data_IF_871353575685
#
_entry.id   IF_871353575685
#
_cell.length_a   1.000
_cell.length_b   1.000
_cell.length_c   1.000
_cell.angle_alpha   90.00
_cell.angle_beta   90.00
_cell.angle_gamma   90.00
#
_symmetry.space_group_name_H-M   'P 1'
#
loop_
_entity.id
_entity.type
_entity.pdbx_description
1 polymer ?
#
# COMPACT_ATOMS: atom_id res chain seq x y z
N UNK A 1 7.68 -9.25 -3.20
CA UNK A 1 7.12 -10.61 -3.70
C UNK A 1 6.15 -10.36 -4.36
N UNK A 2 5.21 -9.00 -3.89
CA UNK A 2 4.24 -8.48 -4.67
C UNK A 2 2.50 -9.38 -4.46
N UNK A 3 2.56 -10.68 -3.50
CA UNK A 3 1.75 -11.15 -3.53
C UNK A 3 0.17 -10.44 -3.30
N UNK A 4 0.33 -9.72 -2.16
CA UNK A 4 -0.86 -9.20 -1.66
C UNK A 4 -1.43 -8.31 -2.70
N UNK A 5 -0.30 -7.18 -3.49
CA UNK A 5 -0.98 -6.30 -4.62
C UNK A 5 -1.61 -7.04 -5.59
N UNK A 6 -0.82 -7.89 -5.87
CA UNK A 6 -1.13 -8.92 -6.99
C UNK A 6 -3.12 -9.57 -6.74
N UNK A 7 -3.45 -10.09 -5.29
CA UNK A 7 -4.53 -10.94 -4.79
C UNK A 7 -5.55 -9.32 -4.81
N UNK A 8 -5.26 -8.28 -4.18
CA UNK A 8 -5.93 -7.03 -3.95
C UNK A 8 -6.55 -6.06 -5.60
N UNK A 9 -5.41 -6.65 -6.60
CA UNK A 9 -5.83 -5.92 -7.86
C UNK A 9 -6.44 -7.01 -8.52
N UNK A 10 -6.61 -8.20 -8.80
CA UNK A 10 -7.22 -9.57 -9.02
C UNK A 10 -8.89 -9.58 -8.53
N UNK A 11 -8.44 -9.34 -7.21
CA UNK A 11 -9.89 -9.59 -6.38
C UNK A 11 -11.04 -8.13 -7.04
N UNK A 12 -10.24 -6.94 -7.18
CA UNK A 12 -11.14 -5.76 -8.04
C UNK A 12 -11.60 -5.86 -9.16
N UNK A 13 -10.58 -6.33 -9.81
CA UNK A 13 -10.88 -6.38 -11.48
C UNK A 13 -12.14 -7.55 -11.65
N UNK A 14 -11.75 -8.65 -10.67
CA UNK A 14 -13.06 -9.52 -10.53
C UNK A 14 -14.39 -8.80 -10.30
N UNK A 15 -14.55 -8.03 -9.14
CA UNK A 15 -15.43 -7.03 -8.75
C UNK A 15 -15.69 -6.10 -9.48
N UNK A 16 -15.20 -5.64 -11.09
CA UNK A 16 -15.20 -5.28 -12.32
C UNK A 16 -14.68 -3.80 -12.42
N UNK A 17 -13.95 -3.29 -11.07
CA UNK A 17 -13.56 -2.20 -11.12
C UNK A 17 -12.24 -2.16 -12.01
N UNK A 18 -11.89 -0.52 -12.35
CA UNK A 18 -11.24 -0.77 -13.36
C UNK A 18 -9.62 -0.59 -12.97
N UNK A 19 -8.79 -1.47 -12.85
CA UNK A 19 -7.38 -1.23 -12.32
C UNK A 19 -6.59 -1.31 -12.79
N UNK A 20 -5.47 -0.21 -12.35
CA UNK A 20 -4.21 -0.06 -12.93
C UNK A 20 -3.41 -0.42 -11.97
N UNK A 21 -2.22 -1.54 -12.08
CA UNK A 21 -1.61 -1.78 -11.44
C UNK A 21 0.23 -1.65 -11.60
N UNK A 22 0.24 -0.78 -10.32
CA UNK A 22 1.72 -0.49 -10.44
C UNK A 22 2.76 -1.50 -9.50
N UNK A 23 3.61 -1.74 -10.74
CA UNK A 23 4.98 -3.16 -9.84
C UNK A 23 5.94 -2.71 -9.70
N UNK A 24 6.93 -3.18 -8.82
CA UNK A 24 8.26 -3.34 -9.13
C UNK A 24 8.50 -4.63 -10.21
N UNK A 25 9.81 -5.38 -9.99
CA UNK A 25 10.31 -6.47 -10.22
C UNK A 25 9.44 -7.75 -9.21
N UNK A 26 8.86 -8.66 -10.68
CA UNK A 26 8.51 -9.88 -9.71
C UNK A 26 8.62 -11.25 -10.85
N UNK A 27 8.40 -11.97 -10.08
CA UNK A 27 8.11 -13.20 -11.08
C UNK A 27 6.33 -13.50 -11.04
N UNK A 28 5.39 -13.07 -10.39
CA UNK A 28 4.16 -12.95 -10.41
C UNK A 28 3.53 -12.73 -12.16
N UNK A 29 2.25 -13.95 -12.21
CA UNK A 29 1.83 -13.50 -13.78
C UNK A 29 1.24 -12.38 -13.90
N UNK A 30 1.10 -11.56 -14.87
CA UNK A 30 0.40 -10.42 -15.05
C UNK A 30 -1.19 -11.06 -14.64
N UNK A 31 -1.67 -9.97 -13.79
CA UNK A 31 -3.39 -9.94 -13.76
C UNK A 31 -4.31 -9.32 -14.81
N UNK A 32 -4.61 -10.97 -14.97
CA UNK A 32 -6.03 -10.59 -16.31
C UNK A 32 -6.99 -9.04 -16.13
N UNK A 33 -7.40 -8.11 -17.01
CA UNK A 33 -8.17 -7.35 -17.51
C UNK A 33 -8.11 -5.83 -16.00
N UNK A 34 -6.33 -5.94 -16.40
CA UNK A 34 -5.87 -4.44 -15.09
C UNK A 34 -5.12 -3.32 -16.43
N UNK A 35 -4.65 -2.76 -15.98
CA UNK A 35 -3.30 -1.78 -16.77
C UNK A 35 -2.34 -2.23 -15.95
N UNK A 36 -1.69 -2.85 -16.64
CA UNK A 36 0.08 -3.36 -15.94
C UNK A 36 0.85 -2.29 -16.01
N UNK A 37 1.31 -1.67 -15.03
CA UNK A 37 2.28 -0.60 -15.32
C UNK A 37 3.41 -1.09 -14.34
N UNK A 38 4.71 -1.66 -15.31
CA UNK A 38 5.81 -2.28 -14.71
C UNK A 38 6.76 -0.77 -14.10
N UNK A 39 7.63 -0.79 -12.77
CA UNK A 39 8.09 -0.16 -12.64
C UNK A 39 9.62 -0.57 -11.88
N UNK A 40 10.83 0.29 -12.59
CA UNK A 40 12.27 -0.39 -11.60
C UNK A 40 12.73 0.41 -10.13
N UNK A 41 12.18 1.43 -10.16
CA UNK A 41 12.97 2.33 -8.63
C UNK A 41 11.49 2.86 -8.47
N UNK A 42 12.24 3.73 -6.92
CA UNK A 42 11.03 4.00 -5.77
C UNK A 42 10.49 5.43 -6.56
N UNK A 43 11.50 5.94 -7.62
CA UNK A 43 10.88 7.05 -8.10
C UNK A 43 9.85 7.05 -9.54
N UNK A 44 9.93 5.84 -10.03
CA UNK A 44 9.09 5.40 -10.92
C UNK A 44 7.96 5.60 -10.43
N UNK A 45 7.76 4.66 -9.17
CA UNK A 45 6.66 4.58 -8.82
C UNK A 45 5.96 5.34 -7.84
N UNK A 46 6.87 6.39 -7.48
CA UNK A 46 6.20 8.14 -7.17
C UNK A 46 5.50 8.62 -8.33
N UNK A 47 6.17 8.58 -9.42
CA UNK A 47 5.46 9.11 -10.50
C UNK A 47 4.46 8.72 -11.22
N UNK A 48 4.65 6.94 -11.48
CA UNK A 48 3.36 6.69 -11.97
C UNK A 48 1.82 6.75 -10.89
N UNK A 49 2.34 6.77 -9.49
CA UNK A 49 0.88 6.69 -8.77
C UNK A 49 0.64 8.46 -8.78
N UNK A 50 1.18 9.50 -8.47
CA UNK A 50 1.28 11.23 -8.74
C UNK A 50 0.21 11.37 -9.83
N UNK A 51 1.03 11.16 -10.81
CA UNK A 51 0.30 11.47 -12.34
C UNK A 51 -1.13 11.07 -12.32
N UNK A 52 -1.27 9.67 -11.83
CA UNK A 52 -2.84 9.16 -12.12
C UNK A 52 -3.85 9.10 -10.56
N UNK A 53 -3.38 10.39 -9.41
CA UNK A 53 -4.18 10.77 -8.18
C UNK A 53 -5.50 10.97 -8.75
N UNK A 54 -5.44 11.84 -9.42
CA UNK A 54 -6.78 12.99 -9.65
C UNK A 54 -7.84 12.27 -10.11
N UNK A 55 -7.51 11.19 -11.04
CA UNK A 55 -8.38 10.02 -12.06
C UNK A 55 -8.73 8.56 -10.91
N UNK A 56 -8.04 8.80 -10.16
CA UNK A 56 -8.75 7.51 -8.97
C UNK A 56 -9.60 7.83 -7.88
N UNK A 57 -10.72 6.84 -7.93
CA UNK A 57 -11.14 6.48 -6.39
C UNK A 57 -10.65 6.28 -5.47
N UNK A 58 -10.41 5.24 -5.55
CA UNK A 58 -9.33 4.27 -4.66
C UNK A 58 -7.63 3.78 -4.51
N UNK A 59 -7.03 4.11 -4.02
CA UNK A 59 -5.37 3.74 -4.26
C UNK A 59 -5.12 2.66 -3.08
N UNK A 60 -5.21 1.55 -3.45
CA UNK A 60 -3.89 0.69 -2.18
C UNK A 60 -2.60 0.52 -2.33
N UNK A 61 -1.89 0.84 -1.15
CA UNK A 61 -0.45 0.78 -1.43
C UNK A 61 -0.14 -0.28 -0.58
N UNK A 62 0.13 -1.48 -1.10
CA UNK A 62 0.68 -2.68 -0.51
C UNK A 62 2.24 -2.65 -0.72
N UNK A 63 2.93 -1.80 -1.83
CA UNK A 63 4.43 -2.36 -2.14
C UNK A 63 4.86 -1.40 -0.86
N UNK A 64 6.44 -2.38 -0.47
CA UNK A 64 7.21 -1.80 0.18
C UNK A 64 8.02 -0.90 -0.26
N UNK A 65 8.31 -0.16 -0.62
CA UNK A 65 8.87 0.98 -0.83
C UNK A 65 10.32 1.58 -0.08
N UNK A 66 10.95 1.21 -0.42
CA UNK A 66 12.48 1.68 0.64
C UNK A 66 12.66 3.28 0.84
N UNK A 67 13.13 3.37 2.08
CA UNK A 67 12.89 4.82 2.24
C UNK A 67 13.82 5.39 1.51
N UNK A 68 14.80 4.90 1.58
CA UNK A 68 16.22 5.16 1.49
C UNK A 68 16.77 4.74 0.05
N UNK A 69 17.79 5.46 -0.86
CA UNK A 69 18.52 4.76 -1.76
C UNK A 69 19.38 5.19 -1.82
N UNK A 70 20.79 4.81 -2.95
CA UNK A 70 22.22 5.25 -2.44
C UNK A 70 22.34 6.89 -3.08
N UNK A 71 22.51 7.69 -3.16
CA UNK A 71 22.56 9.12 -2.94
C UNK A 71 23.38 9.26 -4.70
N UNK A 72 24.08 8.41 -4.92
CA UNK A 72 24.95 7.74 -6.22
C UNK A 72 25.22 6.53 -6.83
N UNK A 73 25.01 6.33 -7.63
CA UNK A 73 25.22 5.13 -8.28
C UNK A 73 25.90 5.21 -9.17
N UNK A 74 27.51 4.42 -8.80
CA UNK A 74 28.35 4.42 -9.50
C UNK A 74 28.87 3.38 -10.95
N UNK A 75 29.33 4.08 -11.81
CA UNK A 75 29.26 3.84 -13.70
C UNK A 75 29.50 2.06 -13.74
N UNK A 76 30.45 2.25 -13.10
CA UNK A 76 31.87 0.89 -12.74
C UNK A 76 31.74 0.12 -11.57
N UNK A 77 31.90 -1.11 -11.69
CA UNK A 77 31.99 -1.95 -10.40
C UNK A 77 33.11 -1.42 -9.22
N UNK A 78 32.67 -1.21 -8.67
CA UNK A 78 33.22 -0.56 -6.77
C UNK A 78 34.15 -1.53 -6.68
N UNK A 79 35.78 -1.28 -6.87
CA UNK A 79 36.44 -2.39 -5.97
C UNK A 79 36.76 -2.22 -4.73
N UNK A 80 36.97 -3.68 -4.72
CA UNK A 80 37.20 -3.81 -3.12
C UNK A 80 38.37 -3.10 -2.70
N UNK A 81 38.77 -2.51 -1.17
CA UNK A 81 39.36 -1.72 -0.78
C UNK A 81 39.77 -2.31 0.41
N UNK A 82 41.11 -1.65 0.65
CA UNK A 82 41.29 -2.80 2.54
C UNK A 82 40.86 -1.14 3.25
N UNK A 83 40.00 -1.51 4.13
CA UNK A 83 39.07 -1.04 5.33
C UNK A 83 37.70 -1.04 4.93
N UNK A 84 37.25 -0.47 5.60
CA UNK A 84 35.28 0.11 5.55
C UNK A 84 34.71 0.72 4.76
N UNK A 85 33.53 0.39 3.78
CA UNK A 85 32.86 0.86 2.84
C UNK A 85 31.60 1.29 3.12
N UNK A 86 31.62 2.82 2.97
CA UNK A 86 30.49 3.56 3.22
C UNK A 86 29.72 3.87 2.23
N UNK A 87 28.56 3.53 2.16
CA UNK A 87 27.69 4.38 1.09
C UNK A 87 26.56 5.54 1.88
N UNK A 88 26.69 6.58 1.00
CA UNK A 88 25.85 7.99 1.43
C UNK A 88 24.47 7.43 0.70
N UNK A 89 23.38 7.31 1.53
CA UNK A 89 22.34 7.66 0.84
C UNK A 89 21.25 8.53 1.03
N UNK A 90 20.05 8.78 0.49
CA UNK A 90 19.05 9.74 0.34
C UNK A 90 17.90 9.25 0.59
N UNK A 91 16.96 10.15 1.12
CA UNK A 91 15.83 9.62 1.42
C UNK A 91 15.09 9.82 -0.29
N UNK A 92 14.12 8.55 -0.20
CA UNK A 92 13.10 8.37 -0.99
C UNK A 92 11.81 9.20 -1.15
N UNK A 93 11.09 9.88 -2.42
CA UNK A 93 9.84 10.73 -1.79
C UNK A 93 8.66 9.70 -1.06
N UNK A 94 8.28 10.16 -0.37
CA UNK A 94 6.96 9.69 0.96
C UNK A 94 5.70 9.69 -0.23
N UNK A 95 5.61 8.71 -1.02
CA UNK A 95 4.22 8.62 -1.91
C UNK A 95 3.12 9.41 -1.64
N UNK A 96 2.87 8.13 -0.34
CA UNK A 96 1.88 9.14 0.53
C UNK A 96 1.33 10.05 1.44
N UNK A 97 2.65 10.29 2.10
CA UNK A 97 2.55 11.58 2.30
C UNK A 97 2.30 12.49 1.51
N UNK A 98 2.88 12.56 0.26
CA UNK A 98 2.22 13.40 -0.43
C UNK A 98 0.95 13.29 -1.59
N UNK A 99 0.37 12.35 -1.71
CA UNK A 99 -0.94 12.03 -1.95
C UNK A 99 -2.14 12.75 -0.70
N UNK A 100 -1.81 12.38 0.18
CA UNK A 100 -2.69 12.37 1.56
C UNK A 100 -3.47 13.86 1.74
N UNK A 101 -2.29 14.83 1.89
CA UNK A 101 -3.10 16.52 1.75
C UNK A 101 -3.48 16.93 0.15
N UNK A 102 -3.44 15.95 -0.67
CA UNK A 102 -4.00 16.29 -1.83
C UNK A 102 -5.39 15.76 -2.14
N UNK A 103 -6.16 14.55 -1.16
CA UNK A 103 -6.96 14.08 -1.37
C UNK A 103 -8.75 14.60 -1.14
N UNK A 104 -8.80 14.68 -2.34
CA UNK A 104 -10.55 15.43 -2.67
C UNK A 104 -11.55 14.28 -1.99
N UNK A 105 -11.74 13.20 -2.67
CA UNK A 105 -12.74 12.08 -1.95
C UNK A 105 -12.40 10.78 -2.75
N UNK A 106 -10.97 10.48 -3.00
CA UNK A 106 -10.44 9.71 -2.79
C UNK A 106 -10.33 8.56 -1.74
N UNK A 107 -10.21 7.23 -1.91
CA UNK A 107 -9.87 6.71 -0.55
C UNK A 107 -8.58 6.08 -0.61
N UNK A 108 -8.31 6.31 0.41
CA UNK A 108 -6.71 5.71 0.83
C UNK A 108 -6.57 4.90 1.15
N UNK A 109 -6.25 3.40 1.25
CA UNK A 109 -5.35 2.66 1.88
C UNK A 109 -4.17 2.42 1.88
N UNK A 110 -3.46 2.15 3.13
CA UNK A 110 -1.87 2.26 3.23
C UNK A 110 -1.72 1.00 3.63
N UNK A 111 -0.19 0.36 3.56
CA UNK A 111 0.24 -0.98 4.65
C UNK A 111 1.16 -0.85 5.49
N UNK A 112 1.03 -1.16 6.70
CA UNK A 112 2.29 -1.61 7.58
C UNK A 112 2.87 -2.55 8.11
N UNK A 113 4.11 -2.62 8.25
CA UNK A 113 4.28 -3.66 8.90
C UNK A 113 4.96 -2.82 10.16
N UNK A 114 4.70 -3.55 11.26
CA UNK A 114 4.79 -3.38 12.84
C UNK A 114 5.43 -4.83 13.80
N UNK A 115 6.72 -4.58 13.99
CA UNK A 115 6.59 -5.36 15.27
C UNK A 115 6.80 -5.29 16.88
N UNK A 116 6.15 -3.83 17.11
CA UNK A 116 5.64 -3.45 17.96
C UNK A 116 5.14 -2.23 17.98
N UNK A 117 4.41 -1.88 19.21
CA UNK A 117 3.15 -0.96 19.13
C UNK A 117 2.35 -0.99 18.04
N UNK A 118 1.68 -2.00 17.25
CA UNK A 118 1.40 -2.23 16.07
C UNK A 118 0.27 -0.96 15.92
N UNK A 119 -0.57 -0.85 16.85
CA UNK A 119 -2.03 -0.21 17.21
C UNK A 119 -1.17 1.40 16.88
N UNK A 120 -0.60 1.66 17.94
CA UNK A 120 -0.23 3.40 17.68
C UNK A 120 0.36 4.00 16.75
N UNK A 121 1.41 3.05 16.18
CA UNK A 121 2.13 3.34 14.91
C UNK A 121 1.22 3.29 13.47
N UNK A 122 0.23 2.47 13.41
CA UNK A 122 -0.06 2.63 12.49
C UNK A 122 -1.67 3.55 12.61
N UNK A 123 -1.96 3.74 13.50
CA UNK A 123 -2.73 4.99 13.83
C UNK A 123 -2.52 6.36 13.48
N UNK A 124 -0.70 6.51 14.02
CA UNK A 124 -0.29 7.56 13.90
C UNK A 124 0.11 7.86 12.20
N UNK A 125 -0.10 6.45 11.32
CA UNK A 125 0.48 6.87 9.85
C UNK A 125 -0.75 7.48 9.50
N UNK A 126 -1.73 6.71 9.53
CA UNK A 126 -3.64 7.14 9.26
C UNK A 126 -3.35 8.23 9.14
N UNK A 127 -3.41 8.84 10.68
CA UNK A 127 -3.64 10.38 10.72
C UNK A 127 -2.72 11.23 9.72
N UNK A 128 -1.46 10.95 10.17
CA UNK A 128 -0.19 11.72 9.18
C UNK A 128 0.03 11.98 8.00
N UNK A 129 -0.70 10.82 7.30
CA UNK A 129 -1.06 10.91 5.65
C UNK A 129 -2.23 10.60 5.19
N UNK A 130 -3.25 10.65 6.07
CA UNK A 130 -4.51 11.51 5.58
C UNK A 130 -5.13 10.38 5.18
N UNK A 131 -5.11 9.23 6.03
CA UNK A 131 -5.47 7.54 5.23
C UNK A 131 -6.88 7.51 5.54
N UNK A 132 -7.46 6.65 5.12
CA UNK A 132 -8.51 5.94 5.27
C UNK A 132 -8.95 5.14 6.05
N UNK A 133 -7.88 3.87 5.43
CA UNK A 133 -7.63 2.60 6.02
C UNK A 133 -6.11 2.55 6.50
N UNK A 134 -5.71 2.04 7.06
CA UNK A 134 -4.08 0.94 7.03
C UNK A 134 -4.39 -0.25 7.41
N UNK A 135 -3.75 -1.33 6.35
CA UNK A 135 -3.84 -2.81 7.13
C UNK A 135 -2.41 -3.40 7.45
N UNK A 136 -2.41 -3.48 8.85
CA UNK A 136 -1.21 -3.99 9.42
C UNK A 136 -0.98 -5.48 9.58
N UNK A 137 0.19 -5.66 8.83
CA UNK A 137 0.23 -7.24 9.08
C UNK A 137 0.87 -7.66 10.52
N UNK A 138 0.59 -8.97 10.66
CA UNK A 138 1.32 -9.19 11.88
C UNK A 138 2.08 -10.19 11.49
N UNK A 139 3.28 -9.82 11.79
CA UNK A 139 4.64 -10.82 11.52
C UNK A 139 5.04 -11.66 12.45
N UNK A 140 4.63 -11.44 13.97
CA UNK A 140 4.48 -12.47 15.05
C UNK A 140 3.70 -14.07 14.56
N UNK A 141 2.68 -14.12 13.82
CA UNK A 141 2.22 -15.38 13.84
C UNK A 141 2.90 -16.27 12.57
N UNK A 142 2.63 -17.44 13.11
CA UNK A 142 3.26 -18.33 12.06
C UNK A 142 2.84 -18.26 11.10
N UNK A 143 2.94 -18.25 10.03
CA UNK A 143 2.27 -18.32 8.29
C UNK A 143 1.90 -17.05 7.75
N UNK A 144 2.13 -15.74 8.50
CA UNK A 144 1.75 -14.98 8.11
C UNK A 144 2.92 -14.26 7.63
N UNK A 145 2.84 -13.34 6.64
CA UNK A 145 4.11 -12.55 6.18
C UNK A 145 4.06 -12.95 4.63
N UNK A 146 5.54 -12.06 4.09
CA UNK A 146 5.74 -11.96 3.15
C UNK A 146 5.74 -12.85 1.91
N UNK A 147 6.70 -14.32 1.92
CA UNK A 147 6.80 -15.45 1.12
C UNK A 147 5.75 -16.04 1.12
N UNK A 148 4.71 -16.53 2.22
CA UNK A 148 3.73 -17.29 2.36
C UNK A 148 2.70 -16.81 1.51
N UNK A 149 1.47 -18.11 1.33
CA UNK A 149 0.20 -17.81 0.53
C UNK A 149 -1.00 -17.15 1.68
N UNK A 150 -0.54 -17.23 3.22
CA UNK A 150 -1.69 -16.89 4.04
C UNK A 150 -1.31 -15.62 4.68
N UNK A 151 -2.17 -15.00 5.28
CA UNK A 151 -1.50 -13.62 5.96
C UNK A 151 -2.76 -13.42 7.59
N UNK A 152 -2.20 -12.68 8.84
CA UNK A 152 -3.14 -12.03 9.52
C UNK A 152 -2.88 -10.81 9.34
N UNK A 153 -3.91 -10.01 8.94
CA UNK A 153 -4.02 -8.47 9.42
C UNK A 153 -4.56 -8.08 10.29
N UNK A 154 -4.82 -7.04 10.94
CA UNK A 154 -5.32 -5.85 11.36
C UNK A 154 -5.68 -4.94 10.18
N UNK A 155 -7.30 -4.14 10.54
CA UNK A 155 -7.87 -3.12 9.70
C UNK A 155 -7.73 -2.10 10.74
N UNK A 156 -7.55 -0.84 10.30
CA UNK A 156 -7.46 0.37 11.15
C UNK A 156 -8.19 1.52 10.24
N UNK A 157 -8.74 1.82 11.25
CA UNK A 157 -9.64 3.00 10.57
C UNK A 157 -9.53 4.27 11.38
N UNK A 158 -10.65 5.43 11.29
CA UNK A 158 -10.81 6.43 11.90
C UNK A 158 -11.69 5.79 13.09
N UNK A 159 -12.30 4.81 13.07
CA UNK A 159 -13.68 4.15 13.89
C UNK A 159 -12.89 3.07 14.74
N UNK A 160 -11.86 2.46 14.22
CA UNK A 160 -10.92 1.52 15.22
C UNK A 160 -10.41 0.80 14.91
N UNK A 161 -10.14 -0.26 14.82
CA UNK A 161 -9.25 -1.33 15.14
C UNK A 161 -9.65 -2.82 14.87
N UNK A 162 -9.46 -3.64 13.73
CA UNK A 162 -10.65 -5.44 13.75
C UNK A 162 -9.64 -6.06 13.43
N UNK A 163 -9.15 -7.10 13.68
CA UNK A 163 -8.01 -7.98 13.58
C UNK A 163 -9.06 -9.16 12.83
N UNK A 164 -8.34 -9.55 12.05
CA UNK A 164 -8.78 -11.00 11.30
C UNK A 164 -7.70 -11.88 11.45
N UNK A 165 -8.36 -13.52 11.27
CA UNK A 165 -7.60 -14.59 11.56
C UNK A 165 -6.70 -14.56 10.23
N UNK A 166 -6.34 -15.37 10.94
CA UNK A 166 -5.54 -16.57 9.09
C UNK A 166 -5.70 -17.10 8.28
N UNK A 167 -6.21 -16.08 7.22
CA UNK A 167 -6.26 -16.08 6.04
C UNK A 167 -5.16 -16.47 4.55
N UNK A 168 -6.38 -17.13 3.67
CA UNK A 168 -5.42 -16.98 2.11
C UNK A 168 -5.27 -15.30 1.86
N UNK A 169 -4.43 -14.48 1.01
CA UNK A 169 -4.14 -13.48 0.93
C UNK A 169 -5.39 -12.89 -0.30
N UNK A 170 -5.97 -14.39 -1.07
CA UNK A 170 -6.98 -13.97 -1.88
C UNK A 170 -8.33 -13.29 -0.86
N UNK A 171 -9.17 -14.33 0.43
CA UNK A 171 -9.20 -14.06 1.31
C UNK A 171 -9.39 -12.33 1.94
N UNK A 172 -8.10 -11.75 2.21
CA UNK A 172 -7.69 -10.98 2.73
C UNK A 172 -7.84 -9.77 1.79
N UNK A 173 -7.90 -9.83 0.62
CA UNK A 173 -7.88 -9.13 -0.76
C UNK A 173 -8.90 -8.48 -0.35
N UNK A 174 -10.24 -9.81 -0.86
CA UNK A 174 -11.71 -9.53 -0.62
C UNK A 174 -12.19 -8.89 0.68
N UNK A 175 -11.31 -9.21 2.07
CA UNK A 175 -11.74 -8.76 2.87
C UNK A 175 -11.30 -6.89 2.94
N UNK A 176 -10.34 -6.55 2.33
CA UNK A 176 -9.98 -5.20 1.99
C UNK A 176 -10.92 -4.30 0.93
N UNK A 177 -11.62 -5.53 0.48
CA UNK A 177 -12.63 -4.35 -0.57
C UNK A 177 -13.99 -4.11 -0.04
N UNK A 178 -14.17 -5.12 0.68
CA UNK A 178 -15.30 -5.03 1.81
C UNK A 178 -15.30 -3.99 2.52
N UNK A 179 -13.97 -4.10 3.09
CA UNK A 179 -13.77 -2.83 4.19
C UNK A 179 -14.28 -1.23 3.43
N UNK A 180 -13.22 -1.09 2.43
CA UNK A 180 -13.10 0.17 1.54
C UNK A 180 -14.38 0.26 1.09
N UNK A 181 -15.70 -0.62 0.41
CA UNK A 181 -16.82 -0.53 0.58
C UNK A 181 -17.78 0.27 1.47
N UNK A 182 -17.70 -0.08 2.63
CA UNK A 182 -18.41 -0.21 3.79
C UNK A 182 -17.72 0.98 4.14
N UNK A 183 -16.69 1.77 4.60
CA UNK A 183 -16.63 3.07 4.89
C UNK A 183 -16.86 4.22 3.53
N UNK A 184 -16.37 4.22 2.45
CA UNK A 184 -16.84 4.88 1.22
C UNK A 184 -18.39 5.14 1.45
N UNK A 185 -19.08 3.77 1.58
CA UNK A 185 -20.77 4.04 1.59
C UNK A 185 -21.06 5.09 2.86
N UNK A 186 -20.27 5.27 4.10
CA UNK A 186 -20.31 5.80 5.10
C UNK A 186 -19.89 7.24 5.31
N UNK A 187 -19.37 7.61 4.53
CA UNK A 187 -18.93 8.79 4.06
C UNK A 187 -19.79 9.77 3.20
N UNK A 188 -20.57 8.70 1.96
CA UNK A 188 -21.28 9.24 1.06
C UNK A 188 -22.65 9.70 1.94
N UNK A 189 -23.02 8.91 2.66
CA UNK A 189 -24.04 9.54 3.31
C UNK A 189 -23.98 10.26 4.23
N UNK A 190 -22.70 10.99 5.32
CA UNK A 190 -22.78 11.54 5.62
C UNK A 190 -22.98 12.57 5.28
N UNK A 191 -22.20 13.04 3.97
CA UNK A 191 -22.74 14.34 3.16
C UNK A 191 -23.72 14.57 2.73
N UNK A 192 -24.57 13.31 2.72
CA UNK A 192 -26.35 13.62 2.05
C UNK A 192 -27.01 14.45 2.88
N UNK A 193 -26.60 13.64 4.52
CA UNK A 193 -27.56 13.77 5.32
C UNK A 193 -26.96 15.53 5.95
N UNK A 194 -26.02 16.05 5.93
CA UNK A 194 -25.55 17.55 5.97
C UNK A 194 -26.18 18.52 4.66
N UNK A 195 -26.74 18.35 3.57
CA UNK A 195 -27.14 19.03 2.91
C UNK A 195 -29.16 19.07 2.78
N UNK A 196 -29.33 18.51 4.10
CA UNK A 196 -30.55 18.93 4.53
C UNK A 196 -30.87 19.51 5.67
N UNK A 197 -30.11 19.97 6.26
CA UNK A 197 -29.75 20.68 7.88
C UNK A 197 -29.23 22.49 7.18
#
# INVERSE_FOLDING_TARGET
TGKMGYAVARAAAMRGAAVTLIHGPTALQPVRFTEDVPITTAQQMYEAVTSRFDEMDVLVMAAAVADYRPAAVADDKIKKKDGDLSIAVERTPDILGTIGPKKKGQFLCGFSMETRDMLANSSAKLEKKNLDMVVANNLKVAGAGFGVDTNVVTFITPDGARELPLMSKDDVADAILDEILTVSYTHLRAHETDQYL
#
